data_IF_789342208224
#
_entry.id   IF_789342208224
#
_cell.length_a   1.000
_cell.length_b   1.000
_cell.length_c   1.000
_cell.angle_alpha   90.00
_cell.angle_beta   90.00
_cell.angle_gamma   90.00
#
_symmetry.space_group_name_H-M   'P 1'
#
loop_
_entity.id
_entity.type
_entity.pdbx_description
1 polymer ?
#
# COMPACT_ATOMS: atom_id res chain seq x y z
N UNK A 1 42.48 -7.26 6.80
CA UNK A 1 41.70 -6.16 6.99
C UNK A 1 41.06 -5.60 7.95
N UNK A 2 41.13 -5.33 9.43
CA UNK A 2 40.58 -5.35 10.25
C UNK A 2 39.45 -3.72 9.94
N UNK A 3 38.77 -3.87 9.84
CA UNK A 3 38.08 -2.02 9.80
C UNK A 3 37.29 -2.50 11.31
N UNK A 4 38.28 -1.64 12.14
CA UNK A 4 37.49 -1.01 13.59
C UNK A 4 36.97 0.02 13.65
N UNK A 5 35.52 -0.15 13.61
CA UNK A 5 34.70 0.96 13.56
C UNK A 5 34.59 1.82 15.18
N UNK A 6 35.42 2.80 15.05
CA UNK A 6 35.53 3.53 16.57
C UNK A 6 33.84 3.71 16.66
N UNK A 7 34.02 3.63 17.97
CA UNK A 7 32.21 4.02 18.47
C UNK A 7 31.98 5.36 18.71
N UNK A 8 32.17 6.19 18.12
CA UNK A 8 31.90 8.07 17.29
C UNK A 8 30.96 7.53 16.33
N UNK A 9 31.63 6.85 15.30
CA UNK A 9 30.89 6.44 14.28
C UNK A 9 29.32 6.08 14.17
N UNK A 10 29.26 4.37 14.56
CA UNK A 10 28.22 3.77 15.32
C UNK A 10 26.88 4.86 16.33
N UNK A 11 27.35 5.65 16.93
CA UNK A 11 26.57 6.61 17.74
C UNK A 11 25.67 7.67 16.66
N UNK A 12 26.69 8.23 15.61
CA UNK A 12 26.17 8.98 14.72
C UNK A 12 24.86 8.12 13.69
N UNK A 13 25.42 7.14 13.32
CA UNK A 13 24.47 6.21 12.37
C UNK A 13 23.44 5.96 12.96
N UNK A 14 23.67 5.65 14.22
CA UNK A 14 21.86 5.29 15.31
C UNK A 14 21.16 6.26 15.68
N UNK A 15 22.22 7.61 15.35
CA UNK A 15 21.50 9.15 15.99
C UNK A 15 20.25 9.31 14.55
N UNK A 16 21.39 9.26 13.72
CA UNK A 16 20.91 9.30 12.15
C UNK A 16 19.61 8.51 11.87
N UNK A 17 19.75 7.58 12.12
CA UNK A 17 18.72 6.32 11.90
C UNK A 17 17.23 6.76 12.98
N UNK A 18 17.56 7.72 14.37
CA UNK A 18 16.47 7.57 15.05
C UNK A 18 15.90 8.60 14.89
N UNK A 19 16.15 9.61 14.01
CA UNK A 19 16.03 11.19 13.31
C UNK A 19 15.23 10.61 12.39
N UNK A 20 15.73 10.05 11.26
CA UNK A 20 14.87 9.37 10.44
C UNK A 20 13.48 9.07 10.91
N UNK A 21 13.49 7.88 11.55
CA UNK A 21 12.63 6.87 12.36
C UNK A 21 11.28 7.78 12.91
N UNK A 22 12.50 8.98 13.67
CA UNK A 22 11.23 10.03 14.01
C UNK A 22 10.40 11.09 13.59
N UNK A 23 11.29 11.54 12.23
CA UNK A 23 10.62 12.56 11.57
C UNK A 23 9.08 11.43 10.44
N UNK A 24 9.79 10.32 10.17
CA UNK A 24 8.61 9.42 9.92
C UNK A 24 7.13 9.46 10.28
N UNK A 25 7.53 9.25 12.33
CA UNK A 25 6.65 8.76 12.70
C UNK A 25 6.01 9.88 12.76
N UNK A 26 6.63 11.43 13.07
CA UNK A 26 5.67 12.54 13.62
C UNK A 26 4.78 12.92 12.06
N UNK A 27 5.39 12.98 10.98
CA UNK A 27 4.41 12.72 9.96
C UNK A 27 3.25 11.93 9.45
N UNK A 28 3.20 10.94 10.27
CA UNK A 28 2.08 10.01 10.48
C UNK A 28 0.79 10.29 11.35
N UNK A 29 0.92 11.37 12.57
CA UNK A 29 0.34 11.59 12.93
C UNK A 29 0.14 10.55 14.27
N UNK A 30 -1.02 10.90 15.22
CA UNK A 30 -1.19 9.66 16.07
C UNK A 30 -1.32 8.76 15.85
N UNK A 31 -1.00 7.71 16.62
CA UNK A 31 -1.33 6.37 16.71
C UNK A 31 -3.08 6.11 16.29
N UNK A 32 -4.00 6.88 17.55
CA UNK A 32 -5.09 6.59 17.49
C UNK A 32 -5.75 7.82 16.71
N UNK A 33 -7.11 8.08 16.46
CA UNK A 33 -7.88 8.92 15.98
C UNK A 33 -8.32 9.18 17.36
N UNK A 34 -8.67 11.14 16.81
CA UNK A 34 -9.68 11.74 18.00
C UNK A 34 -10.87 11.21 18.43
N UNK A 35 -11.49 11.14 19.39
CA UNK A 35 -12.76 9.86 19.21
C UNK A 35 -14.00 10.92 20.16
N UNK A 36 -15.36 10.87 19.01
CA UNK A 36 -16.15 11.40 19.85
C UNK A 36 -16.65 11.16 21.07
N UNK A 37 -17.20 11.52 22.28
CA UNK A 37 -17.93 11.61 22.86
C UNK A 37 -19.09 10.22 22.59
N UNK A 38 -19.54 9.14 23.50
CA UNK A 38 -20.53 8.47 23.12
C UNK A 38 -20.58 7.94 22.10
N UNK A 39 -19.45 7.42 21.24
CA UNK A 39 -19.21 6.58 19.82
C UNK A 39 -19.69 5.18 20.32
N UNK A 40 -20.20 4.54 19.55
CA UNK A 40 -20.68 3.22 19.27
C UNK A 40 -19.34 2.21 19.10
N UNK A 41 -19.21 1.41 19.86
CA UNK A 41 -18.07 0.45 19.25
C UNK A 41 -17.85 -0.34 17.85
N UNK A 42 -19.22 -0.04 17.57
CA UNK A 42 -18.39 -0.34 15.49
C UNK A 42 -18.00 0.94 15.08
N UNK A 43 -18.87 2.06 15.15
CA UNK A 43 -18.24 3.31 14.43
C UNK A 43 -16.68 3.47 15.27
N UNK A 44 -16.50 3.09 16.53
CA UNK A 44 -14.96 3.27 17.05
C UNK A 44 -14.18 2.62 16.23
N UNK A 45 -14.56 1.38 16.16
CA UNK A 45 -13.75 0.46 15.26
C UNK A 45 -13.46 0.72 13.48
N UNK A 46 -15.03 1.38 12.87
CA UNK A 46 -14.72 2.03 11.83
C UNK A 46 -13.79 3.05 11.87
N UNK A 47 -13.59 3.85 12.43
CA UNK A 47 -12.99 5.28 12.57
C UNK A 47 -11.36 4.57 12.66
N UNK A 48 -11.29 3.84 13.26
CA UNK A 48 -9.54 3.29 14.07
C UNK A 48 -9.49 2.49 12.35
N UNK A 49 -10.15 1.82 12.07
CA UNK A 49 -9.70 1.43 10.33
C UNK A 49 -9.17 2.12 9.80
N UNK A 50 -10.43 3.49 9.46
CA UNK A 50 -9.55 4.84 8.92
C UNK A 50 -8.17 4.96 8.82
N UNK A 51 -8.22 5.46 9.84
CA UNK A 51 -7.18 5.90 10.51
C UNK A 51 -5.88 5.44 10.51
N UNK A 52 -5.94 3.83 10.84
CA UNK A 52 -4.41 3.53 11.09
C UNK A 52 -4.39 2.84 9.30
N UNK A 53 -5.48 2.71 8.13
CA UNK A 53 -4.92 3.00 6.38
C UNK A 53 -4.43 4.39 6.20
N UNK A 54 -5.16 5.45 6.52
CA UNK A 54 -4.76 6.70 6.22
C UNK A 54 -3.34 6.90 6.54
N UNK A 55 -2.95 6.29 8.06
CA UNK A 55 -1.76 6.44 8.90
C UNK A 55 -0.34 5.55 7.91
N UNK A 56 -0.85 4.49 7.42
CA UNK A 56 -0.05 3.76 6.66
C UNK A 56 0.72 4.60 5.54
N UNK A 57 -0.36 5.25 4.64
CA UNK A 57 0.41 6.15 3.64
C UNK A 57 -0.56 7.15 3.37
N UNK A 58 0.03 8.38 3.33
CA UNK A 58 -0.82 9.64 3.06
C UNK A 58 -1.65 9.26 1.68
N UNK A 59 -1.14 8.18 0.53
CA UNK A 59 -1.73 8.32 -0.90
C UNK A 59 -2.77 7.77 -0.65
N UNK A 60 -3.21 6.97 0.54
CA UNK A 60 -4.69 6.16 0.90
C UNK A 60 -5.35 7.47 1.54
N UNK A 61 -6.35 8.02 0.88
CA UNK A 61 -6.71 9.20 0.78
C UNK A 61 -8.97 9.01 1.72
N UNK A 62 -9.15 8.44 1.10
CA UNK A 62 -10.46 7.52 1.24
C UNK A 62 -10.47 6.61 1.53
N UNK A 63 -12.00 6.20 2.12
CA UNK A 63 -12.40 4.55 2.86
C UNK A 63 -13.62 4.63 2.90
N UNK A 64 -14.27 3.93 2.18
CA UNK A 64 -15.56 3.26 2.53
C UNK A 64 -15.92 1.94 1.86
N UNK A 65 -17.10 1.83 2.68
CA UNK A 65 -17.67 0.34 3.37
C UNK A 65 -18.87 0.12 2.61
N UNK A 66 -18.95 -1.07 1.96
CA UNK A 66 -20.51 -1.38 1.74
C UNK A 66 -20.30 -3.06 2.29
N UNK A 67 -21.62 -3.52 3.31
CA UNK A 67 -20.94 -4.59 3.86
C UNK A 67 -19.97 -5.22 4.29
N UNK A 68 -19.40 -6.28 3.74
CA UNK A 68 -18.26 -7.11 3.64
C UNK A 68 -17.20 -6.33 3.07
N UNK A 69 -17.69 -5.58 1.97
CA UNK A 69 -16.48 -4.91 1.20
C UNK A 69 -15.83 -3.50 1.57
N UNK A 70 -14.59 -3.55 1.57
CA UNK A 70 -14.05 -1.90 1.66
C UNK A 70 -13.69 -1.34 0.11
N UNK A 71 -13.40 -0.01 -0.10
CA UNK A 71 -13.02 0.59 -1.27
C UNK A 71 -12.00 1.35 -0.56
N UNK A 72 -10.56 1.79 -1.11
CA UNK A 72 -10.06 2.45 -0.59
C UNK A 72 -9.18 3.25 -1.89
N UNK A 73 -9.28 4.86 -1.98
CA UNK A 73 -8.69 5.25 -2.93
C UNK A 73 -6.89 5.69 -2.74
N UNK A 74 -6.68 5.23 -3.76
CA UNK A 74 -5.18 5.52 -3.40
C UNK A 74 -4.73 6.63 -4.47
N UNK A 75 -4.38 7.82 -4.48
CA UNK A 75 -3.77 8.86 -5.02
C UNK A 75 -2.59 9.29 -4.32
N UNK A 76 -1.69 9.04 -5.33
CA UNK A 76 -0.09 9.25 -5.39
C UNK A 76 -0.18 11.04 -5.37
N UNK A 77 0.91 11.50 -4.92
CA UNK A 77 1.50 12.51 -4.89
C UNK A 77 2.19 12.47 -6.69
N UNK A 78 2.06 13.73 -7.39
CA UNK A 78 2.74 13.85 -8.45
C UNK A 78 4.72 13.53 -7.98
N UNK A 79 5.07 12.66 -9.36
CA UNK A 79 6.51 12.76 -8.36
C UNK A 79 7.09 13.94 -9.55
N UNK A 80 8.54 14.01 -9.20
CA UNK A 80 9.51 14.93 -9.96
C UNK A 80 10.14 13.37 -11.23
N UNK A 81 11.16 14.12 -12.24
CA UNK A 81 10.85 13.50 -13.48
C UNK A 81 12.26 12.48 -13.27
N UNK A 82 13.16 12.28 -12.02
CA UNK A 82 14.00 11.27 -11.45
C UNK A 82 13.44 10.33 -10.77
N UNK A 83 12.31 10.37 -9.86
CA UNK A 83 11.58 9.33 -8.80
C UNK A 83 11.35 7.87 -9.20
N UNK A 84 11.52 7.16 -8.80
CA UNK A 84 11.00 5.71 -8.56
C UNK A 84 9.29 5.96 -9.22
N UNK A 85 9.51 4.27 -10.00
CA UNK A 85 7.91 4.25 -11.40
C UNK A 85 6.91 4.15 -10.18
N UNK A 86 5.70 4.61 -10.65
CA UNK A 86 4.51 4.50 -9.47
C UNK A 86 4.20 2.98 -9.51
N UNK A 87 4.97 1.69 -10.05
CA UNK A 87 4.53 0.25 -9.79
C UNK A 87 4.83 -0.34 -8.67
N UNK A 88 6.25 -0.29 -8.49
CA UNK A 88 6.51 -0.97 -7.40
C UNK A 88 6.40 0.46 -6.14
N UNK A 89 6.07 1.53 -6.26
CA UNK A 89 5.45 2.32 -4.96
C UNK A 89 4.03 2.02 -4.56
N UNK A 90 3.73 1.87 -5.73
CA UNK A 90 1.88 1.13 -5.92
C UNK A 90 1.95 -0.18 -4.46
N UNK A 91 2.46 -1.25 -5.05
CA UNK A 91 2.46 -2.52 -4.68
C UNK A 91 2.94 -2.48 -3.18
N UNK A 92 4.17 -1.05 -2.32
CA UNK A 92 4.59 -1.29 -1.52
C UNK A 92 3.56 -0.49 -0.57
N UNK A 93 3.01 1.01 -0.84
CA UNK A 93 1.68 0.99 -0.48
C UNK A 93 0.65 0.57 0.09
N UNK A 94 -0.09 -0.55 -1.55
CA UNK A 94 -1.36 -0.63 -0.90
C UNK A 94 -0.83 -2.19 -0.03
N UNK A 95 0.40 -2.67 0.23
CA UNK A 95 1.15 -4.02 0.75
C UNK A 95 0.64 -3.14 2.24
N UNK A 96 0.89 -2.38 2.53
CA UNK A 96 1.03 -1.18 4.35
C UNK A 96 -0.58 -1.28 4.36
N UNK A 97 -1.36 -0.66 3.34
CA UNK A 97 -2.46 -0.24 3.57
C UNK A 97 -3.68 -1.76 4.07
N UNK A 98 -3.17 -2.77 3.02
CA UNK A 98 -4.03 -3.98 3.46
C UNK A 98 -3.33 -4.72 4.79
N UNK A 99 -2.26 -4.38 5.07
CA UNK A 99 -1.96 -4.90 6.48
C UNK A 99 -2.17 -4.20 7.54
N UNK A 100 -2.54 -2.54 6.97
CA UNK A 100 -3.42 -1.61 8.30
C UNK A 100 -5.12 -2.53 8.50
N UNK A 101 -5.66 -2.78 7.66
CA UNK A 101 -6.98 -3.22 7.34
C UNK A 101 -6.92 -4.70 8.06
N UNK A 102 -6.18 -5.40 7.75
CA UNK A 102 -6.03 -7.02 8.32
C UNK A 102 -5.53 -6.56 9.83
N UNK A 103 -4.96 -5.70 10.07
CA UNK A 103 -4.55 -5.51 12.07
C UNK A 103 -5.21 -4.56 12.31
N UNK A 104 -6.53 -3.61 11.95
CA UNK A 104 -7.20 -3.03 12.49
C UNK A 104 -8.26 -3.61 13.15
N UNK A 105 -9.06 -2.98 14.67
CA UNK A 105 -10.11 -3.90 14.95
C UNK A 105 -11.28 -3.87 13.88
N UNK A 106 -11.97 -5.05 14.47
CA UNK A 106 -13.02 -4.99 12.65
C UNK A 106 -12.59 -5.63 11.28
N UNK A 107 -11.58 -5.25 10.95
CA UNK A 107 -10.80 -5.35 9.61
C UNK A 107 -11.06 -6.57 9.19
N UNK A 108 -10.67 -7.73 9.75
CA UNK A 108 -11.13 -9.11 9.37
C UNK A 108 -12.75 -9.14 9.39
N UNK A 109 -13.32 -8.55 9.18
CA UNK A 109 -15.12 -8.54 8.83
C UNK A 109 -15.64 -8.33 7.14
N UNK A 110 -14.29 -8.03 6.40
CA UNK A 110 -13.79 -7.58 4.94
C UNK A 110 -13.38 -8.50 4.58
N UNK A 111 -13.94 -9.57 3.48
CA UNK A 111 -13.76 -10.45 2.74
C UNK A 111 -12.71 -10.02 1.72
N UNK A 112 -13.24 -8.76 1.10
CA UNK A 112 -12.89 -8.24 -0.01
C UNK A 112 -12.32 -6.69 0.14
N UNK A 113 -11.14 -5.96 -0.24
CA UNK A 113 -10.55 -4.85 -0.62
C UNK A 113 -10.44 -4.44 -1.79
N UNK A 114 -11.25 -3.33 -2.48
CA UNK A 114 -10.79 -2.77 -3.90
C UNK A 114 -10.15 -1.76 -3.47
N UNK A 115 -9.06 -1.64 -4.15
CA UNK A 115 -8.01 -0.51 -4.47
C UNK A 115 -8.54 0.37 -5.91
N UNK A 116 -8.89 1.68 -5.70
CA UNK A 116 -9.04 2.83 -6.97
C UNK A 116 -7.97 3.10 -6.77
N UNK A 117 -7.00 3.21 -7.80
CA UNK A 117 -5.75 4.03 -7.75
C UNK A 117 -5.83 5.35 -9.05
N UNK A 118 -5.52 5.98 -8.72
CA UNK A 118 -5.16 7.43 -9.56
C UNK A 118 -3.83 7.83 -9.94
N UNK A 119 -3.39 6.88 -10.86
CA UNK A 119 -2.01 7.47 -11.47
C UNK A 119 -2.03 8.95 -12.60
N UNK A 120 -2.88 8.45 -13.88
CA UNK A 120 -2.82 9.50 -14.93
C UNK A 120 -4.30 9.98 -14.65
N UNK A 121 -5.43 9.32 -14.81
CA UNK A 121 -6.61 9.80 -14.64
C UNK A 121 -7.35 8.93 -13.31
N UNK A 122 -8.49 9.71 -13.17
CA UNK A 122 -9.67 9.49 -11.90
C UNK A 122 -10.11 8.02 -12.45
N UNK A 123 -9.85 6.86 -11.60
CA UNK A 123 -9.93 5.55 -11.21
C UNK A 123 -9.82 4.53 -12.72
N UNK A 124 -8.79 4.52 -13.14
CA UNK A 124 -7.64 4.29 -14.06
C UNK A 124 -6.87 3.00 -13.37
N UNK A 125 -6.63 2.71 -12.97
CA UNK A 125 -6.45 1.41 -12.35
C UNK A 125 -7.23 1.05 -10.97
N UNK A 126 -7.77 -0.66 -10.76
CA UNK A 126 -8.73 -1.09 -10.14
C UNK A 126 -7.96 -2.55 -9.68
N UNK A 127 -8.01 -2.82 -8.53
CA UNK A 127 -7.28 -4.03 -8.03
C UNK A 127 -7.86 -4.93 -6.57
N UNK A 128 -8.29 -5.72 -6.79
CA UNK A 128 -9.68 -6.05 -6.38
C UNK A 128 -8.53 -7.64 -4.91
N UNK A 129 -8.75 -7.21 -3.84
CA UNK A 129 -7.95 -8.27 -3.24
C UNK A 129 -8.99 -8.80 -2.24
N UNK A 130 -8.81 -10.36 -2.15
CA UNK A 130 -9.69 -11.67 -1.17
C UNK A 130 -8.73 -11.56 -0.18
N UNK A 131 -9.52 -11.09 0.88
CA UNK A 131 -8.77 -11.05 2.38
C UNK A 131 -8.52 -12.26 3.26
N UNK A 132 -9.44 -13.08 2.39
CA UNK A 132 -9.05 -14.62 3.44
C UNK A 132 -7.82 -15.54 3.48
N UNK A 133 -6.86 -14.68 2.29
CA UNK A 133 -5.45 -15.25 2.18
C UNK A 133 -4.01 -14.66 2.86
N UNK A 134 -4.89 -13.86 3.19
CA UNK A 134 -3.47 -12.53 3.64
C UNK A 134 -2.83 -12.84 4.93
N UNK A 135 -3.21 -13.51 5.59
CA UNK A 135 -2.75 -13.79 7.42
C UNK A 135 -1.58 -15.48 6.88
N UNK A 136 -1.96 -15.58 5.66
CA UNK A 136 -1.20 -16.60 5.03
C UNK A 136 0.19 -16.63 4.75
N UNK A 137 0.18 -15.37 4.19
CA UNK A 137 1.46 -14.43 3.28
C UNK A 137 2.02 -13.80 4.27
N UNK A 138 1.19 -13.00 5.20
CA UNK A 138 1.87 -11.76 5.73
C UNK A 138 3.13 -12.26 6.69
N UNK A 139 3.60 -13.61 7.04
CA UNK A 139 4.61 -14.33 7.64
C UNK A 139 5.76 -14.05 7.11
N UNK A 140 5.40 -14.18 5.72
CA UNK A 140 6.68 -14.06 4.44
C UNK A 140 7.82 -13.07 4.94
N UNK A 141 8.81 -13.11 4.16
CA UNK A 141 10.42 -12.11 3.97
C UNK A 141 8.88 -11.12 2.59
N UNK A 142 9.03 -9.95 2.72
CA UNK A 142 8.30 -9.11 1.60
C UNK A 142 6.71 -9.52 1.76
N UNK A 143 6.34 -10.32 2.66
CA UNK A 143 4.57 -10.87 2.30
C UNK A 143 3.60 -9.72 2.42
N UNK A 144 3.97 -8.71 2.31
CA UNK A 144 2.78 -7.46 2.45
C UNK A 144 2.62 -6.98 0.90
N UNK A 145 4.00 -7.09 0.05
CA UNK A 145 4.57 -6.49 -1.02
C UNK A 145 3.94 -7.51 -2.20
N UNK A 146 3.96 -9.08 -1.94
CA UNK A 146 4.06 -10.17 -2.35
C UNK A 146 2.18 -10.12 -2.28
N UNK A 147 1.92 -10.12 -0.93
CA UNK A 147 0.34 -10.33 -1.50
C UNK A 147 -0.27 -8.69 -2.12
N UNK A 148 0.28 -7.78 -2.12
CA UNK A 148 -0.28 -6.36 -3.18
C UNK A 148 0.13 -7.20 -4.57
N UNK A 149 0.90 -7.64 -5.32
CA UNK A 149 1.37 -8.17 -5.98
C UNK A 149 0.48 -9.20 -7.02
N UNK A 150 -0.28 -9.80 -5.89
CA UNK A 150 -1.13 -10.79 -6.45
C UNK A 150 -2.93 -10.65 -6.39
N UNK A 151 -2.92 -9.40 -6.62
CA UNK A 151 -4.37 -8.80 -6.77
C UNK A 151 -5.54 -10.13 -7.83
N UNK A 152 -6.59 -10.28 -6.94
CA UNK A 152 -7.92 -11.23 -7.44
C UNK A 152 -7.95 -10.75 -9.01
N UNK A 153 -8.27 -9.39 -9.27
CA UNK A 153 -8.78 -8.59 -10.83
C UNK A 153 -7.73 -8.03 -10.76
N UNK A 154 -7.64 -7.50 -11.96
CA UNK A 154 -6.48 -6.14 -11.85
C UNK A 154 -7.36 -5.43 -13.59
N UNK A 155 -7.57 -4.44 -13.25
CA UNK A 155 -7.91 -3.52 -14.16
C UNK A 155 -7.24 -2.07 -14.72
N UNK A 156 -7.18 -1.74 -15.99
CA UNK A 156 -6.30 -0.61 -15.92
C UNK A 156 -7.31 -0.07 -17.06
N UNK A 157 -7.14 1.33 -17.25
CA UNK A 157 -7.28 2.32 -18.01
C UNK A 157 -6.11 1.81 -19.63
N UNK A 158 -6.41 2.27 -20.98
CA UNK A 158 -5.44 2.00 -21.74
C UNK A 158 -3.96 2.89 -21.04
N UNK A 159 -3.63 4.04 -21.16
CA UNK A 159 -2.87 4.60 -20.63
C UNK A 159 -1.84 3.51 -19.40
N UNK A 160 -2.50 4.01 -18.25
CA UNK A 160 -2.19 2.92 -17.35
C UNK A 160 -1.77 1.76 -17.77
N UNK A 161 -2.40 0.92 -18.13
CA UNK A 161 -2.00 -0.43 -19.13
C UNK A 161 -0.34 -0.37 -19.84
N UNK A 162 -0.67 1.01 -20.73
CA UNK A 162 0.51 0.33 -21.62
C UNK A 162 1.95 1.06 -20.61
N UNK A 163 1.70 2.08 -19.64
CA UNK A 163 2.86 2.34 -18.58
C UNK A 163 3.44 1.25 -17.71
N UNK A 164 2.42 0.60 -17.42
CA UNK A 164 2.23 -1.20 -16.69
C UNK A 164 3.29 -2.16 -17.21
N UNK A 165 2.77 -1.77 -18.38
CA UNK A 165 3.30 -2.83 -19.22
C UNK A 165 5.10 -2.49 -19.52
N UNK A 166 5.04 -1.67 -20.23
CA UNK A 166 6.75 -1.04 -20.04
C UNK A 166 7.46 -1.42 -19.26
N UNK A 167 7.03 -1.13 -18.11
CA UNK A 167 7.90 -1.48 -16.80
C UNK A 167 8.27 -2.72 -16.81
N UNK A 168 7.13 -3.74 -17.00
CA UNK A 168 7.10 -5.28 -17.00
C UNK A 168 8.21 -6.00 -17.82
N UNK A 169 8.67 -4.81 -19.07
CA UNK A 169 9.60 -5.47 -19.89
C UNK A 169 10.97 -5.63 -19.53
N UNK A 170 10.78 -5.06 -18.39
CA UNK A 170 12.29 -4.83 -17.70
C UNK A 170 12.51 -5.85 -17.21
N UNK A 171 13.69 -7.02 -17.26
CA UNK A 171 13.83 -7.84 -16.24
C UNK A 171 13.93 -7.91 -14.66
N UNK A 172 14.85 -6.77 -14.38
CA UNK A 172 14.50 -6.31 -12.88
C UNK A 172 13.65 -6.25 -12.12
N UNK A 173 12.56 -5.96 -13.14
CA UNK A 173 11.11 -5.44 -12.53
C UNK A 173 10.23 -6.54 -12.81
N UNK A 174 10.50 -7.35 -13.70
CA UNK A 174 9.83 -8.71 -13.86
C UNK A 174 10.14 -9.84 -12.56
N UNK A 175 11.72 -9.70 -12.45
CA UNK A 175 11.85 -10.32 -11.89
C UNK A 175 11.75 -9.76 -9.95
N UNK A 176 11.45 -8.77 -9.48
CA UNK A 176 11.09 -7.96 -8.17
C UNK A 176 9.00 -8.29 -8.04
N UNK A 177 8.66 -8.34 -9.26
CA UNK A 177 7.41 -8.52 -9.17
C UNK A 177 6.47 -9.63 -10.12
N UNK A 178 6.70 -10.84 -10.02
CA UNK A 178 7.17 -11.52 -10.97
C UNK A 178 5.27 -11.97 -11.48
N UNK A 179 4.23 -12.03 -10.34
CA UNK A 179 2.74 -12.30 -10.52
C UNK A 179 1.94 -11.13 -11.06
N UNK A 180 3.08 -9.92 -10.54
CA UNK A 180 1.89 -8.83 -10.96
C UNK A 180 2.11 -8.29 -12.33
N UNK A 181 3.44 -8.70 -12.70
CA UNK A 181 3.82 -8.93 -14.74
C UNK A 181 3.48 -9.39 -15.26
N UNK A 182 2.77 -10.81 -14.66
CA UNK A 182 2.25 -11.94 -15.74
C UNK A 182 0.58 -11.71 -15.74
N UNK A 183 0.12 -10.94 -14.81
CA UNK A 183 -0.95 -10.43 -15.17
C UNK A 183 -1.19 -9.24 -15.39
N UNK A 184 -0.64 -8.21 -15.68
CA UNK A 184 -0.21 -7.22 -16.38
C UNK A 184 -0.22 -7.73 -18.07
N UNK A 185 0.16 -8.66 -18.26
CA UNK A 185 1.06 -9.30 -19.53
C UNK A 185 -0.38 -9.53 -20.72
N UNK A 186 -1.34 -10.37 -19.44
CA UNK A 186 -2.76 -10.96 -19.58
C UNK A 186 -3.80 -10.22 -19.74
N UNK A 187 -3.58 -8.84 -18.86
CA UNK A 187 -4.75 -7.87 -18.75
C UNK A 187 -4.97 -6.92 -20.18
N UNK A 188 -6.69 -6.59 -20.16
CA UNK A 188 -6.93 -5.85 -21.33
C UNK A 188 -7.43 -4.52 -20.61
N UNK A 189 -7.36 -4.02 -21.70
CA UNK A 189 -7.42 -2.02 -21.32
C UNK A 189 -9.08 -2.20 -21.07
N UNK A 190 -9.66 -1.55 -20.23
CA UNK A 190 -11.04 -1.31 -20.18
C UNK A 190 -11.70 -0.41 -21.28
N UNK A 191 -12.19 -0.39 -22.15
CA UNK A 191 -13.46 0.62 -22.68
C UNK A 191 -13.91 1.62 -21.50
N UNK A 192 -13.28 2.72 -21.34
CA UNK A 192 -13.76 3.69 -20.57
C UNK A 192 -13.78 4.86 -21.54
#
# INVERSE_FOLDING_TARGET
MDVKIGGGALALILMGLAIAFGIHECQRGPLDPPRPENISNEDNAWLTLQHRVKRADPALTEISRESQKLTILYQPQPVAGDDEAWVPRLLRTLGQGLAAVNSAPGGKSYHQVTIKARIVADDDVELVYDMDGFDAIKTQQGGYTTFASMPRELRFSRETLAQARDYCREPSSAGFYPEFCQRVSTAKPEQR
#
